data_IF_155998688753
#
_entry.id   IF_155998688753
#
_cell.length_a   1.000
_cell.length_b   1.000
_cell.length_c   1.000
_cell.angle_alpha   90.00
_cell.angle_beta   90.00
_cell.angle_gamma   90.00
#
_symmetry.space_group_name_H-M   'P 1'
#
loop_
_entity.id
_entity.type
_entity.pdbx_description
1 polymer ?
#
# COMPACT_ATOMS: atom_id res chain seq x y z
N UNK A 1 -14.44 -4.60 -38.39
CA UNK A 1 -14.26 -3.78 -38.06
C UNK A 1 -13.91 -2.44 -39.24
N UNK A 2 -14.16 -1.53 -38.69
CA UNK A 2 -13.69 -0.20 -40.18
C UNK A 2 -12.03 0.67 -39.70
N UNK A 3 -11.69 0.65 -41.05
CA UNK A 3 -10.24 0.93 -41.59
C UNK A 3 -9.49 1.60 -40.38
N UNK A 4 -10.80 2.78 -40.12
CA UNK A 4 -10.35 3.91 -39.51
C UNK A 4 -9.84 3.61 -37.78
N UNK A 5 -10.54 2.17 -37.28
CA UNK A 5 -10.32 1.53 -36.33
C UNK A 5 -9.51 1.06 -36.12
N UNK A 6 -9.11 0.35 -37.41
CA UNK A 6 -7.83 -0.50 -36.85
C UNK A 6 -6.19 0.56 -37.29
N UNK A 7 -6.46 1.62 -38.01
CA UNK A 7 -5.61 2.85 -37.99
C UNK A 7 -5.21 3.21 -36.34
N UNK A 8 -6.08 3.47 -35.70
CA UNK A 8 -6.11 4.13 -34.23
C UNK A 8 -5.68 3.14 -33.30
N UNK A 9 -6.08 1.48 -33.31
CA UNK A 9 -4.79 0.65 -32.50
C UNK A 9 -3.83 0.25 -32.98
N UNK A 10 -3.07 0.44 -34.10
CA UNK A 10 -1.96 1.02 -34.61
C UNK A 10 -1.30 1.26 -34.08
N UNK A 11 -1.24 3.04 -34.06
CA UNK A 11 -1.60 4.13 -33.64
C UNK A 11 -0.99 3.89 -32.18
N UNK A 12 -1.95 3.43 -31.09
CA UNK A 12 -1.71 3.29 -29.64
C UNK A 12 -0.78 2.30 -29.60
N UNK A 13 -0.66 1.10 -30.27
CA UNK A 13 0.70 -0.10 -30.21
C UNK A 13 1.98 0.50 -30.20
N UNK A 14 2.06 1.60 -31.83
CA UNK A 14 3.14 1.94 -31.56
C UNK A 14 3.99 3.21 -30.66
N UNK A 15 2.53 4.02 -29.96
CA UNK A 15 2.90 4.78 -29.12
C UNK A 15 3.24 4.13 -27.76
N UNK A 16 2.86 2.84 -27.36
CA UNK A 16 2.96 2.17 -26.49
C UNK A 16 4.86 1.40 -26.64
N UNK A 17 4.92 0.98 -27.71
CA UNK A 17 6.06 0.32 -27.84
C UNK A 17 7.50 1.58 -27.73
N UNK A 18 6.71 2.63 -28.27
CA UNK A 18 8.08 3.82 -28.36
C UNK A 18 7.89 3.56 -26.63
N UNK A 19 7.33 4.17 -25.92
CA UNK A 19 7.24 4.24 -24.16
C UNK A 19 8.08 2.76 -24.01
N UNK A 20 7.91 1.42 -23.97
CA UNK A 20 8.16 0.50 -23.64
C UNK A 20 10.18 0.64 -23.85
N UNK A 21 9.89 1.10 -25.16
CA UNK A 21 11.71 0.98 -25.96
C UNK A 21 12.27 2.58 -24.72
N UNK A 22 11.94 3.52 -24.85
CA UNK A 22 12.52 4.77 -24.15
C UNK A 22 12.62 4.10 -22.24
N UNK A 23 11.59 3.49 -22.12
CA UNK A 23 11.78 2.85 -20.58
C UNK A 23 12.80 1.37 -20.32
N UNK A 24 13.22 0.62 -21.30
CA UNK A 24 13.79 -0.18 -21.05
C UNK A 24 15.55 0.10 -21.31
N UNK A 25 15.72 1.47 -21.99
CA UNK A 25 17.14 2.42 -21.97
C UNK A 25 17.46 3.01 -20.78
N UNK A 26 16.47 3.38 -20.04
CA UNK A 26 16.54 3.76 -18.83
C UNK A 26 16.78 3.16 -17.78
N UNK A 27 16.23 1.68 -17.82
CA UNK A 27 16.12 0.56 -16.97
C UNK A 27 17.35 -0.14 -17.01
N UNK A 28 17.96 0.09 -18.61
CA UNK A 28 19.57 -0.80 -18.29
C UNK A 28 20.31 0.23 -17.71
N UNK A 29 20.12 1.21 -17.58
CA UNK A 29 21.34 2.24 -16.79
C UNK A 29 21.51 2.14 -15.61
N UNK A 30 20.07 1.34 -14.84
CA UNK A 30 19.79 2.07 -13.24
C UNK A 30 19.85 0.27 -13.02
N UNK A 31 19.57 -0.89 -13.98
CA UNK A 31 19.62 -2.52 -13.87
C UNK A 31 20.67 -2.96 -14.60
N UNK A 32 21.80 -2.75 -15.05
CA UNK A 32 22.28 -3.50 -16.40
C UNK A 32 21.74 -5.36 -16.59
N UNK A 33 21.84 -5.79 -15.26
CA UNK A 33 21.42 -7.40 -15.16
C UNK A 33 20.02 -8.01 -15.55
N UNK A 34 19.59 -7.15 -16.01
CA UNK A 34 18.17 -6.62 -16.70
C UNK A 34 18.09 -7.22 -18.33
N UNK A 35 19.42 -6.58 -19.74
CA UNK A 35 19.76 -6.74 -20.63
C UNK A 35 19.78 -8.19 -21.05
N UNK A 36 19.83 -8.79 -20.04
CA UNK A 36 20.23 -10.70 -20.42
C UNK A 36 18.61 -11.26 -20.79
N UNK A 37 17.37 -10.72 -20.13
CA UNK A 37 16.07 -11.00 -19.78
C UNK A 37 15.73 -10.11 -21.51
N UNK A 38 15.98 -8.98 -21.15
CA UNK A 38 16.14 -8.29 -23.02
C UNK A 38 16.19 -9.41 -24.19
N UNK A 39 17.17 -9.36 -23.82
CA UNK A 39 18.15 -10.60 -25.05
C UNK A 39 17.48 -11.32 -25.16
N UNK A 40 16.83 -12.14 -24.30
CA UNK A 40 15.85 -13.34 -24.37
C UNK A 40 14.96 -13.09 -24.79
N UNK A 41 14.01 -11.98 -24.49
CA UNK A 41 12.79 -11.30 -24.93
C UNK A 41 12.66 -10.98 -26.07
N UNK A 42 13.82 -10.44 -26.69
CA UNK A 42 13.55 -9.70 -28.36
C UNK A 42 13.88 -11.10 -29.10
N UNK A 43 14.09 -12.22 -28.57
CA UNK A 43 14.82 -13.61 -29.66
C UNK A 43 13.12 -13.94 -29.82
N UNK A 44 12.52 -13.98 -28.71
CA UNK A 44 11.19 -14.70 -29.27
C UNK A 44 10.57 -13.65 -29.63
N UNK A 45 9.39 -14.10 -31.08
CA UNK A 45 8.36 -13.90 -31.68
C UNK A 45 8.21 -12.46 -31.18
N UNK A 46 8.00 -11.88 -32.49
CA UNK A 46 7.27 -10.13 -31.97
C UNK A 46 5.86 -9.99 -30.76
N UNK A 47 5.87 -10.25 -29.97
CA UNK A 47 4.81 -10.22 -29.06
C UNK A 47 4.12 -8.70 -29.22
N UNK A 48 2.74 -9.22 -28.83
CA UNK A 48 2.12 -7.55 -28.83
C UNK A 48 2.56 -6.77 -27.88
N UNK A 49 3.37 -5.48 -28.12
CA UNK A 49 3.21 -4.56 -26.98
C UNK A 49 2.45 -4.43 -25.82
N UNK A 50 1.32 -5.02 -25.92
CA UNK A 50 0.05 -5.14 -24.39
C UNK A 50 0.84 -6.27 -23.51
N UNK A 51 1.45 -7.35 -24.16
CA UNK A 51 1.87 -8.37 -23.12
C UNK A 51 3.25 -8.11 -23.00
N UNK A 52 4.32 -7.13 -22.91
CA UNK A 52 5.38 -7.06 -22.21
C UNK A 52 5.09 -6.95 -21.35
N UNK A 53 6.38 -7.84 -20.50
CA UNK A 53 6.97 -8.14 -19.00
C UNK A 53 7.42 -7.23 -18.91
N UNK A 54 7.04 -6.08 -18.34
CA UNK A 54 7.49 -4.99 -17.28
C UNK A 54 8.38 -5.76 -16.41
N UNK A 55 9.47 -5.47 -16.54
CA UNK A 55 10.87 -6.02 -16.17
C UNK A 55 11.32 -5.03 -14.44
N UNK A 56 10.16 -4.98 -13.49
CA UNK A 56 10.37 -4.02 -12.37
C UNK A 56 11.26 -5.04 -11.18
N UNK A 57 11.97 -4.15 -10.35
CA UNK A 57 12.65 -4.49 -9.35
C UNK A 57 12.32 -5.59 -8.34
N UNK A 58 10.43 -5.07 -8.59
CA UNK A 58 9.88 -6.25 -7.44
C UNK A 58 9.46 -8.12 -8.07
N UNK A 59 9.28 -7.41 -9.18
CA UNK A 59 8.95 -9.03 -9.89
C UNK A 59 9.85 -10.30 -10.33
N UNK A 60 11.34 -9.27 -10.37
CA UNK A 60 12.83 -9.85 -10.56
C UNK A 60 13.12 -10.81 -8.99
N UNK A 61 13.30 -12.35 -9.19
CA UNK A 61 13.47 -13.02 -8.31
C UNK A 61 14.57 -12.72 -8.03
N UNK A 62 16.09 -13.57 -6.96
CA UNK A 62 16.87 -13.27 -5.99
C UNK A 62 17.96 -13.50 -7.50
N UNK A 63 17.36 -14.35 -8.05
CA UNK A 63 18.50 -14.63 -9.28
C UNK A 63 19.28 -13.27 -10.28
N UNK A 64 18.64 -12.53 -10.08
CA UNK A 64 19.08 -10.79 -10.79
C UNK A 64 19.65 -10.02 -9.80
N UNK A 65 21.12 -10.11 -9.83
CA UNK A 65 21.51 -8.94 -8.67
C UNK A 65 21.49 -7.90 -9.07
N UNK A 66 20.46 -7.28 -8.16
CA UNK A 66 20.11 -5.77 -7.84
C UNK A 66 21.31 -4.95 -7.31
N UNK A 67 21.81 -3.63 -7.58
CA UNK A 67 22.34 -2.85 -6.56
C UNK A 67 21.47 -2.70 -5.51
N UNK A 68 22.49 -3.21 -4.49
CA UNK A 68 22.18 -2.54 -2.84
C UNK A 68 21.91 -1.19 -2.96
N UNK A 69 22.01 -0.02 -3.31
CA UNK A 69 21.42 0.87 -3.43
C UNK A 69 20.17 1.15 -3.85
N UNK A 70 19.76 0.15 -4.75
CA UNK A 70 18.16 0.37 -5.55
C UNK A 70 17.55 -0.58 -4.18
N UNK A 71 17.94 -1.89 -3.86
CA UNK A 71 17.24 -2.40 -2.57
C UNK A 71 16.76 -1.64 -1.83
N UNK A 72 17.50 -0.51 -1.40
CA UNK A 72 17.67 0.47 -0.10
C UNK A 72 16.22 1.84 -0.76
N UNK A 73 16.61 2.19 -1.65
CA UNK A 73 15.56 2.50 -2.00
C UNK A 73 14.09 2.43 -2.36
N UNK A 74 13.97 1.09 -2.53
CA UNK A 74 12.49 0.31 -2.72
C UNK A 74 12.16 0.14 -1.19
N UNK A 75 12.86 -0.10 -0.29
CA UNK A 75 12.48 -0.36 0.91
C UNK A 75 12.00 0.96 1.75
N UNK A 76 12.75 2.00 1.41
CA UNK A 76 12.12 3.36 1.80
C UNK A 76 11.23 3.77 1.47
N UNK A 77 10.87 3.46 -0.21
CA UNK A 77 9.40 3.74 -0.25
C UNK A 77 8.47 2.99 -0.13
N UNK A 78 8.53 1.76 0.09
CA UNK A 78 7.59 0.76 0.33
C UNK A 78 6.97 1.09 2.11
N UNK A 79 8.25 1.79 3.03
CA UNK A 79 8.42 2.24 4.21
C UNK A 79 7.01 3.29 3.84
N UNK A 80 7.79 4.17 3.85
CA UNK A 80 6.98 5.46 3.25
C UNK A 80 5.41 5.31 2.34
N UNK A 81 4.82 4.61 1.89
CA UNK A 81 3.62 4.28 1.14
C UNK A 81 3.03 3.00 2.08
N UNK A 82 3.52 2.32 3.12
CA UNK A 82 3.15 1.67 4.14
C UNK A 82 2.90 2.50 5.55
N UNK A 83 3.27 3.74 5.70
CA UNK A 83 3.12 4.74 6.62
C UNK A 83 1.71 5.67 6.28
N UNK A 84 2.34 6.19 4.73
CA UNK A 84 1.21 7.19 4.82
C UNK A 84 -0.30 6.21 4.87
N UNK A 85 -0.24 4.99 4.29
CA UNK A 85 -1.66 4.41 3.65
C UNK A 85 -1.98 4.08 5.08
N UNK A 86 -1.50 3.67 6.42
CA UNK A 86 -1.92 3.51 7.72
C UNK A 86 -1.87 4.65 8.02
N UNK A 87 -1.40 5.79 8.19
CA UNK A 87 -1.78 7.73 8.07
C UNK A 87 -3.93 7.38 7.74
N UNK A 88 -3.78 7.30 6.58
CA UNK A 88 -5.17 7.17 6.00
C UNK A 88 -5.88 6.61 6.44
N UNK A 89 -5.73 5.45 7.12
CA UNK A 89 -6.31 4.87 7.65
C UNK A 89 -6.81 5.24 9.26
N UNK A 90 -6.27 5.65 10.00
CA UNK A 90 -6.41 6.13 10.95
C UNK A 90 -6.98 7.91 10.90
N UNK A 91 -7.04 8.46 9.85
CA UNK A 91 -7.52 9.92 9.33
C UNK A 91 -9.26 9.37 9.38
N UNK A 92 -9.16 8.18 8.24
CA UNK A 92 -10.69 7.92 7.71
C UNK A 92 -11.41 7.16 8.85
N UNK A 93 -10.73 5.91 9.87
CA UNK A 93 -11.21 5.52 10.36
C UNK A 93 -11.99 6.60 11.72
N UNK A 94 -11.28 8.26 11.98
CA UNK A 94 -11.66 8.99 12.80
C UNK A 94 -12.66 9.71 12.21
N UNK A 95 -12.69 10.08 10.74
CA UNK A 95 -14.06 10.79 10.36
C UNK A 95 -14.72 9.80 10.57
N UNK A 96 -15.12 8.51 10.23
CA UNK A 96 -16.07 7.12 10.64
C UNK A 96 -16.88 7.71 11.49
N UNK A 97 -16.20 7.84 12.72
CA UNK A 97 -16.56 7.45 14.09
C UNK A 97 -17.23 8.92 14.37
N UNK A 98 -16.48 10.06 13.51
CA UNK A 98 -17.06 11.30 14.16
C UNK A 98 -18.40 11.44 13.30
N UNK A 99 -18.25 10.93 12.43
CA UNK A 99 -19.59 11.55 11.32
C UNK A 99 -20.88 10.10 11.79
N UNK A 100 -20.99 8.90 12.86
CA UNK A 100 -21.29 8.17 13.39
C UNK A 100 -21.80 9.25 14.99
N UNK A 101 -21.16 9.60 15.20
CA UNK A 101 -21.14 10.41 16.44
C UNK A 101 -22.48 11.42 15.81
N UNK A 102 -21.97 12.64 15.19
CA UNK A 102 -22.44 13.45 14.55
C UNK A 102 -24.23 12.67 13.93
N UNK A 103 -24.47 11.59 13.16
CA UNK A 103 -25.55 11.15 12.54
C UNK A 103 -26.11 10.93 14.09
N UNK A 104 -25.81 10.13 15.07
CA UNK A 104 -26.48 9.69 16.04
C UNK A 104 -26.87 10.63 17.13
N UNK A 105 -26.09 12.15 17.17
CA UNK A 105 -27.12 12.97 17.80
C UNK A 105 -27.47 14.18 17.19
N UNK A 106 -27.33 14.08 16.02
CA UNK A 106 -28.39 15.43 15.36
C UNK A 106 -29.05 15.04 13.81
N UNK A 107 -28.85 14.24 13.50
CA UNK A 107 -29.92 13.57 12.12
C UNK A 107 -31.17 12.88 12.60
N UNK A 108 -32.26 13.45 11.89
CA UNK A 108 -33.28 13.39 12.38
C UNK A 108 -34.59 12.79 11.38
N UNK A 109 -34.91 11.89 10.50
CA UNK A 109 -35.61 11.51 9.46
C UNK A 109 -34.66 11.21 8.68
N UNK A 110 -35.57 10.17 7.43
CA UNK A 110 -35.16 9.35 6.15
C UNK A 110 -34.05 9.52 5.30
N UNK A 111 -34.24 11.12 4.47
CA UNK A 111 -33.46 11.31 3.97
C UNK A 111 -31.90 11.98 4.33
N UNK A 112 -31.86 12.46 5.50
CA UNK A 112 -30.65 12.91 6.40
C UNK A 112 -30.08 11.61 6.45
N UNK A 113 -30.47 10.24 7.43
CA UNK A 113 -30.40 9.16 7.70
C UNK A 113 -29.20 8.40 6.04
N UNK A 114 -30.65 8.29 5.06
CA UNK A 114 -29.79 7.80 3.76
C UNK A 114 -28.37 8.58 3.54
N UNK A 115 -28.11 9.85 3.10
CA UNK A 115 -27.40 10.43 3.19
C UNK A 115 -25.62 10.18 4.01
N UNK A 116 -26.50 10.61 5.51
CA UNK A 116 -24.83 9.98 6.19
C UNK A 116 -24.58 8.32 6.28
N UNK A 117 -25.54 7.62 5.92
CA UNK A 117 -25.00 5.91 5.42
C UNK A 117 -24.18 5.78 4.46
N UNK A 118 -24.45 6.56 3.33
CA UNK A 118 -24.29 6.90 1.87
C UNK A 118 -22.57 7.33 2.07
N UNK A 119 -22.37 8.43 2.97
CA UNK A 119 -21.19 9.18 3.51
C UNK A 119 -20.60 7.69 4.56
N UNK A 120 -21.07 7.32 5.58
CA UNK A 120 -20.24 6.34 6.12
C UNK A 120 -19.59 5.19 5.23
N UNK A 121 -20.22 4.58 4.22
CA UNK A 121 -20.24 3.89 3.01
C UNK A 121 -18.98 4.03 2.28
N UNK A 122 -19.05 5.40 1.85
CA UNK A 122 -18.14 6.00 1.19
C UNK A 122 -16.34 6.21 1.56
N UNK A 123 -16.55 6.49 2.74
CA UNK A 123 -15.32 6.14 3.83
C UNK A 123 -14.66 4.76 4.12
N UNK A 124 -15.72 3.54 4.24
CA UNK A 124 -15.41 2.57 4.58
C UNK A 124 -14.54 2.11 3.19
N UNK A 125 -15.19 2.49 2.17
CA UNK A 125 -14.30 1.73 0.96
C UNK A 125 -13.08 2.85 0.82
N UNK A 126 -12.93 3.85 1.21
CA UNK A 126 -11.55 4.89 1.48
C UNK A 126 -10.51 3.96 2.37
N UNK A 127 -11.08 3.13 3.68
CA UNK A 127 -10.17 2.39 4.67
C UNK A 127 -9.95 0.95 3.96
N UNK A 128 -10.86 0.38 3.26
CA UNK A 128 -10.58 -0.80 2.58
C UNK A 128 -9.83 -0.24 1.72
N UNK A 129 -9.83 0.28 0.31
CA UNK A 129 -8.33 0.74 -0.49
C UNK A 129 -7.56 1.00 -0.01
N UNK A 130 -7.23 1.80 1.09
CA UNK A 130 -6.09 2.08 1.91
C UNK A 130 -5.43 0.87 2.65
N UNK A 131 -6.01 -0.33 3.71
CA UNK A 131 -5.67 -1.57 3.26
C UNK A 131 -5.38 -2.01 2.59
N UNK A 132 -6.21 -2.33 1.40
CA UNK A 132 -4.85 -2.96 0.44
C UNK A 132 -3.70 -2.06 0.06
N UNK A 133 -3.79 -1.02 0.18
CA UNK A 133 -2.26 -0.17 -0.22
C UNK A 133 -1.53 -0.96 0.85
N UNK A 134 -1.76 -0.76 1.81
CA UNK A 134 -0.59 -1.05 2.98
C UNK A 134 0.03 -2.59 2.93
N UNK A 135 -0.83 -3.35 2.65
CA UNK A 135 -0.96 -4.74 2.49
C UNK A 135 -0.13 -5.00 1.48
N UNK A 136 -0.44 -4.66 0.37
CA UNK A 136 0.69 -3.98 -0.88
C UNK A 136 1.96 -4.00 -0.43
N UNK A 137 2.19 -2.76 -0.07
CA UNK A 137 3.42 -1.89 0.46
C UNK A 137 4.25 -3.50 1.35
N UNK A 138 3.79 -3.56 2.27
CA UNK A 138 4.17 -4.84 3.56
C UNK A 138 4.18 -6.23 2.55
N UNK A 139 3.96 -6.45 1.29
CA UNK A 139 3.83 -7.89 0.50
C UNK A 139 5.29 -7.31 0.12
N UNK A 140 5.45 -6.31 -0.72
CA UNK A 140 6.73 -6.33 -1.19
C UNK A 140 8.14 -5.73 -0.23
N UNK A 141 7.94 -5.80 0.89
CA UNK A 141 8.76 -5.94 2.02
C UNK A 141 9.15 -7.43 2.53
N UNK A 142 8.17 -8.00 2.37
CA UNK A 142 7.91 -9.44 3.38
C UNK A 142 7.96 -8.96 4.65
N UNK A 143 7.26 -8.12 4.69
CA UNK A 143 6.77 -7.96 6.35
C UNK A 143 5.51 -7.44 6.75
N UNK A 144 5.68 -7.11 8.26
CA UNK A 144 3.83 -7.26 9.09
C UNK A 144 2.91 -6.98 8.39
N UNK A 145 1.57 -7.63 7.95
CA UNK A 145 0.33 -7.40 7.38
C UNK A 145 -0.76 -7.47 8.47
N UNK A 146 -1.35 -5.89 7.88
CA UNK A 146 -2.72 -5.62 8.46
C UNK A 146 -3.68 -6.69 8.50
N UNK A 147 -4.00 -6.93 9.43
CA UNK A 147 -5.32 -8.14 9.75
C UNK A 147 -6.47 -7.24 9.69
N UNK A 148 -7.29 -7.75 9.24
CA UNK A 148 -8.92 -6.66 9.25
C UNK A 148 -9.35 -6.63 10.33
N UNK A 149 -9.54 -7.18 11.60
CA UNK A 149 -9.46 -7.22 12.89
C UNK A 149 -8.69 -5.82 13.26
N UNK A 150 -7.68 -5.42 12.94
CA UNK A 150 -6.98 -4.56 13.53
C UNK A 150 -7.63 -3.32 12.49
N UNK A 151 -8.17 -3.40 12.17
CA UNK A 151 -8.85 -1.41 11.36
C UNK A 151 -10.13 -1.30 12.28
N UNK A 152 -9.97 -0.65 13.52
CA UNK A 152 -10.94 -0.24 14.22
C UNK A 152 -10.73 0.77 14.94
N UNK A 153 -11.76 1.32 15.13
CA UNK A 153 -11.60 3.02 15.63
C UNK A 153 -11.41 2.62 17.50
N UNK A 154 -10.17 4.25 17.75
CA UNK A 154 -10.40 4.11 19.08
C UNK A 154 -11.56 4.17 19.51
N UNK A 155 -12.83 4.49 19.28
CA UNK A 155 -14.19 4.82 19.95
C UNK A 155 -14.60 3.39 19.82
N UNK A 156 -14.53 2.44 19.30
CA UNK A 156 -14.87 0.89 19.19
C UNK A 156 -14.44 0.50 20.61
N UNK A 157 -13.30 0.88 20.91
CA UNK A 157 -12.40 0.55 22.10
C UNK A 157 -13.71 0.69 23.64
N UNK A 158 -14.24 1.41 23.26
CA UNK A 158 -15.24 1.88 24.36
C UNK A 158 -16.41 1.03 25.14
N UNK A 159 -16.80 0.39 24.32
CA UNK A 159 -18.03 -0.11 24.37
C UNK A 159 -17.72 -1.19 25.32
N UNK A 160 -17.85 -1.81 25.94
CA UNK A 160 -17.65 -2.79 27.01
C UNK A 160 -17.00 -3.41 28.10
N UNK A 161 -16.09 -2.62 28.04
CA UNK A 161 -14.55 -2.72 29.10
C UNK A 161 -14.66 -1.30 30.16
N UNK A 162 -14.41 -1.90 31.34
CA UNK A 162 -13.75 -1.02 32.72
C UNK A 162 -13.00 -0.23 32.03
N UNK A 163 -12.66 1.21 32.88
CA UNK A 163 -11.77 2.43 32.17
C UNK A 163 -10.09 1.55 32.53
N UNK A 164 -9.69 0.95 33.53
CA UNK A 164 -8.74 0.26 33.50
C UNK A 164 -7.80 -0.93 32.66
N UNK A 165 -8.49 -1.27 31.78
CA UNK A 165 -7.86 -2.38 31.24
C UNK A 165 -7.73 -2.06 29.28
N UNK A 166 -8.01 -1.22 29.32
CA UNK A 166 -8.25 -0.94 27.58
C UNK A 166 -6.87 -0.27 27.09
N UNK A 167 -6.30 -1.62 26.54
CA UNK A 167 -5.33 -1.65 25.53
C UNK A 167 -5.50 -1.06 23.98
N UNK A 168 -4.84 -0.01 23.71
CA UNK A 168 -4.91 0.87 22.20
C UNK A 168 -4.36 0.03 21.82
N UNK A 169 -5.04 -0.32 20.27
CA UNK A 169 -4.60 -1.34 19.16
C UNK A 169 -3.07 -0.52 18.97
N UNK A 170 -2.50 -1.50 18.22
CA UNK A 170 -0.86 -1.37 17.57
C UNK A 170 -0.92 -0.23 16.69
N UNK A 171 -2.33 0.00 15.70
CA UNK A 171 -2.23 0.84 15.04
C UNK A 171 -2.66 2.34 15.59
N UNK A 172 -2.55 2.57 16.72
CA UNK A 172 -2.82 4.11 17.47
C UNK A 172 -1.62 4.23 18.11
N UNK A 173 -0.74 3.11 18.54
CA UNK A 173 0.41 3.20 19.05
C UNK A 173 1.22 3.91 18.46
N UNK A 174 1.36 5.01 19.15
CA UNK A 174 2.70 6.07 18.08
C UNK A 174 3.79 5.94 18.95
N UNK A 175 4.89 6.35 18.27
CA UNK A 175 6.28 5.75 18.74
C UNK A 175 6.90 7.11 19.32
N UNK A 176 6.84 6.79 20.71
CA UNK A 176 7.16 8.34 21.39
C UNK A 176 5.75 8.61 22.43
N UNK A 177 4.90 7.96 22.21
CA UNK A 177 3.83 8.09 22.94
C UNK A 177 4.32 7.43 24.70
N UNK A 178 5.16 6.83 24.54
CA UNK A 178 5.48 6.08 25.94
C UNK A 178 6.93 6.50 26.26
N UNK A 179 6.80 7.63 27.87
CA UNK A 179 7.21 8.38 28.81
C UNK A 179 6.31 8.42 29.88
N UNK A 180 5.79 7.15 30.40
CA UNK A 180 6.18 6.88 31.76
C UNK A 180 6.15 5.39 32.13
N UNK A 181 7.38 4.97 32.69
CA UNK A 181 7.31 4.43 33.79
C UNK A 181 6.91 3.07 34.15
N UNK A 182 7.67 1.94 33.72
CA UNK A 182 7.79 0.76 34.02
C UNK A 182 9.79 0.89 34.26
N UNK A 183 9.64 0.72 35.99
CA UNK A 183 11.67 0.56 35.76
C UNK A 183 12.23 -0.63 35.57
N UNK A 184 13.48 -0.11 35.26
CA UNK A 184 14.39 -1.32 35.67
C UNK A 184 14.13 -2.27 36.41
N UNK A 185 14.68 -3.81 35.87
CA UNK A 185 15.41 -4.79 36.30
C UNK A 185 15.99 -5.29 35.91
N UNK A 186 17.13 -5.73 35.50
CA UNK A 186 18.08 -6.75 34.81
C UNK A 186 17.69 -7.85 33.48
N UNK A 187 18.84 -7.77 32.81
CA UNK A 187 19.84 -8.26 32.51
C UNK A 187 20.44 -8.45 31.14
N UNK A 188 21.84 -7.98 31.36
CA UNK A 188 22.62 -8.50 30.28
C UNK A 188 22.80 -9.71 30.18
N UNK A 189 22.64 -10.37 29.41
CA UNK A 189 23.64 -11.68 29.00
C UNK A 189 23.09 -11.95 27.26
N UNK A 190 24.16 -12.13 26.55
CA UNK A 190 24.49 -12.61 25.86
C UNK A 190 22.97 -12.90 24.31
N UNK A 191 23.46 -12.18 23.21
CA UNK A 191 23.53 -13.40 22.08
C UNK A 191 24.33 -12.55 21.14
N UNK A 192 25.51 -13.38 20.47
CA UNK A 192 26.31 -13.43 19.51
C UNK A 192 26.28 -13.57 18.61
N UNK A 193 27.13 -13.01 17.38
CA UNK A 193 27.66 -13.07 16.54
C UNK A 193 26.81 -13.10 15.38
#
# INVERSE_FOLDING_TARGET
MTDTQEGKLLQRANALQQRINAWAKVQLLYMPSVSILHACYDTAEAIAPEEYPLWLPSSLGPLVSIESKLYQYKWQLCCAQAQDALHAIRQDLHCRSYLLKYKDRYLTGQGANTYAWNAVSSIQAKIDAAHVRYNAACNAIEFCFLDTNDVRSMSDLLDGETQGTKSILWIWKMRGAATSEEDREGSLEGMVI
#
